data_IF_705305917929
#
_entry.id   IF_705305917929
#
_cell.length_a   1.000
_cell.length_b   1.000
_cell.length_c   1.000
_cell.angle_alpha   90.00
_cell.angle_beta   90.00
_cell.angle_gamma   90.00
#
_symmetry.space_group_name_H-M   'P 1'
#
loop_
_entity.id
_entity.type
_entity.pdbx_description
1 polymer ?
#
# COMPACT_ATOMS: atom_id res chain seq x y z
N UNK A 1 16.14 3.29 14.69
CA UNK A 1 15.65 5.01 15.18
C UNK A 1 14.11 4.71 15.41
N UNK A 2 13.03 4.81 14.37
CA UNK A 2 11.92 4.81 14.76
C UNK A 2 11.11 3.77 15.17
N UNK A 3 11.67 2.25 15.07
CA UNK A 3 11.44 1.27 15.13
C UNK A 3 12.24 0.78 16.92
N UNK A 4 13.07 1.45 16.91
CA UNK A 4 13.57 1.23 18.42
C UNK A 4 12.54 2.04 19.38
N UNK A 5 12.09 3.18 18.87
CA UNK A 5 11.22 3.82 19.73
C UNK A 5 9.71 3.14 20.29
N UNK A 6 9.33 2.39 18.70
CA UNK A 6 8.16 1.64 19.27
C UNK A 6 9.12 0.30 20.26
N UNK A 7 9.83 -0.10 20.02
CA UNK A 7 10.52 -1.32 20.95
C UNK A 7 10.28 -0.75 22.08
N UNK A 8 10.70 0.28 23.02
CA UNK A 8 11.18 0.71 24.31
C UNK A 8 9.63 1.28 24.39
N UNK A 9 8.28 1.37 23.75
CA UNK A 9 7.02 1.08 24.09
C UNK A 9 6.61 -0.35 24.15
N UNK A 10 7.27 -1.13 23.86
CA UNK A 10 6.80 -2.60 23.70
C UNK A 10 6.33 -3.00 22.86
N UNK A 11 6.71 -2.60 21.50
CA UNK A 11 5.77 -3.05 20.62
C UNK A 11 6.46 -2.99 19.12
N UNK A 12 5.86 -4.10 18.82
CA UNK A 12 6.59 -4.31 17.53
C UNK A 12 5.63 -3.79 16.03
N UNK A 13 6.40 -3.48 14.83
CA UNK A 13 5.54 -2.61 14.02
C UNK A 13 5.93 -3.85 12.85
N UNK A 14 4.30 -3.71 12.20
CA UNK A 14 4.22 -4.50 10.59
C UNK A 14 3.29 -3.87 10.14
N UNK A 15 4.14 -3.63 8.64
CA UNK A 15 3.75 -2.95 7.29
C UNK A 15 3.44 -4.39 6.03
N UNK A 16 2.27 -3.71 5.98
CA UNK A 16 1.55 -4.32 4.37
C UNK A 16 1.14 -3.32 3.13
N UNK A 17 2.14 -2.76 2.92
CA UNK A 17 2.06 -2.10 1.58
C UNK A 17 1.16 -3.07 0.10
N UNK A 18 0.52 -2.00 -0.45
CA UNK A 18 -0.46 -2.29 -1.54
C UNK A 18 0.64 -1.35 -2.84
N UNK A 19 1.36 -2.06 -3.27
CA UNK A 19 1.83 -1.40 -4.49
C UNK A 19 1.14 -1.19 -5.95
N UNK A 20 0.66 -0.43 -6.58
CA UNK A 20 -0.48 -0.32 -7.81
C UNK A 20 0.85 -0.34 -8.94
N UNK A 21 0.56 -0.80 -9.57
CA UNK A 21 1.41 0.27 -11.17
C UNK A 21 1.23 -0.37 -12.26
N UNK A 22 1.77 -0.03 -13.24
CA UNK A 22 1.31 -0.01 -14.74
C UNK A 22 1.93 -0.84 -15.83
N UNK A 23 2.06 -1.27 -16.67
CA UNK A 23 2.46 -1.66 -17.78
C UNK A 23 2.09 -0.94 -19.23
N UNK A 24 3.67 -0.77 -19.84
CA UNK A 24 2.93 0.34 -20.96
C UNK A 24 3.77 -0.54 -22.22
N UNK A 25 3.40 -0.38 -23.23
CA UNK A 25 4.56 -0.67 -24.16
C UNK A 25 5.32 0.14 -24.53
N UNK A 26 6.74 -0.07 -25.11
CA UNK A 26 7.85 0.47 -25.12
C UNK A 26 8.45 1.24 -26.46
N UNK A 27 7.90 1.02 -27.34
CA UNK A 27 7.60 1.59 -28.34
C UNK A 27 7.68 2.83 -28.99
N UNK A 28 6.37 3.43 -27.99
CA UNK A 28 6.28 4.76 -28.35
C UNK A 28 6.35 5.98 -27.78
N UNK A 29 6.32 7.10 -28.09
CA UNK A 29 6.70 8.73 -27.45
C UNK A 29 5.81 8.90 -26.16
N UNK A 30 4.97 7.79 -25.84
CA UNK A 30 3.31 8.08 -24.82
C UNK A 30 3.15 6.94 -24.70
N UNK A 31 2.50 7.09 -23.46
CA UNK A 31 1.86 5.55 -22.53
C UNK A 31 1.27 5.05 -23.74
N UNK A 32 1.22 3.91 -24.05
CA UNK A 32 -0.17 2.89 -24.98
C UNK A 32 -0.06 1.74 -23.38
N UNK A 33 -1.34 1.45 -23.31
CA UNK A 33 -1.86 0.33 -22.59
C UNK A 33 -2.13 -1.40 -23.66
N UNK A 34 -1.74 -1.89 -22.36
CA UNK A 34 -1.95 -3.79 -23.38
C UNK A 34 -3.37 -3.83 -23.32
N UNK A 35 -4.04 -3.19 -22.42
CA UNK A 35 -5.23 -4.16 -22.73
C UNK A 35 -6.47 -2.82 -21.75
N UNK A 36 -7.77 -3.03 -22.03
CA UNK A 36 -8.67 -2.19 -21.05
C UNK A 36 -9.55 -3.14 -19.79
N UNK A 37 -9.00 -3.72 -19.86
CA UNK A 37 -9.67 -4.68 -18.31
C UNK A 37 -9.86 -4.12 -17.13
N UNK A 38 -10.93 -3.71 -16.61
CA UNK A 38 -10.90 -3.32 -15.17
C UNK A 38 -10.76 -4.41 -14.11
N UNK A 39 -11.09 -4.39 -13.22
CA UNK A 39 -10.74 -4.44 -11.61
C UNK A 39 -11.40 -5.73 -11.03
N UNK A 40 -10.50 -6.99 -10.90
CA UNK A 40 -10.80 -8.03 -10.53
C UNK A 40 -11.46 -8.81 -12.50
N UNK A 41 -10.83 -8.23 -13.35
CA UNK A 41 -11.42 -9.13 -14.75
C UNK A 41 -10.89 -10.04 -15.12
N UNK A 42 -10.98 -11.28 -15.48
CA UNK A 42 -10.75 -12.50 -15.98
C UNK A 42 -10.76 -12.52 -17.48
N UNK A 43 -9.32 -13.57 -18.22
CA UNK A 43 -9.30 -13.81 -19.65
C UNK A 43 -10.66 -13.83 -20.19
N UNK A 44 -10.39 -13.12 -21.55
CA UNK A 44 -9.69 -12.69 -22.39
C UNK A 44 -9.47 -11.07 -22.29
N UNK A 45 -9.83 -10.94 -21.31
CA UNK A 45 -9.50 -9.06 -21.12
C UNK A 45 -8.50 -8.48 -20.76
N UNK A 46 -7.53 -9.54 -19.73
CA UNK A 46 -6.64 -9.19 -18.95
C UNK A 46 -4.92 -9.75 -19.36
N UNK A 47 -4.49 -8.63 -20.45
CA UNK A 47 -2.96 -9.38 -21.25
C UNK A 47 -1.93 -9.50 -20.55
N UNK A 48 -2.09 -9.06 -19.09
CA UNK A 48 -0.93 -9.12 -18.22
C UNK A 48 -0.95 -10.41 -17.28
N UNK A 49 -1.95 -10.90 -17.20
CA UNK A 49 -1.96 -12.22 -16.54
C UNK A 49 -0.77 -13.02 -16.42
N UNK A 50 0.01 -13.77 -17.55
CA UNK A 50 1.05 -14.19 -17.35
C UNK A 50 2.81 -13.67 -16.58
N UNK A 51 2.54 -12.20 -17.43
CA UNK A 51 3.78 -11.31 -16.69
C UNK A 51 3.63 -11.18 -14.88
N UNK A 52 1.92 -10.94 -14.70
CA UNK A 52 2.39 -11.13 -13.13
C UNK A 52 2.17 -12.33 -12.13
N UNK A 53 1.57 -13.30 -12.81
CA UNK A 53 2.28 -14.56 -13.02
C UNK A 53 3.82 -15.12 -12.56
N UNK A 54 4.79 -14.39 -13.29
CA UNK A 54 6.35 -14.35 -13.75
C UNK A 54 6.61 -13.72 -12.23
N UNK A 55 6.26 -12.68 -12.17
CA UNK A 55 6.54 -11.65 -10.94
C UNK A 55 6.06 -12.40 -9.71
N UNK A 56 5.42 -12.54 -9.37
CA UNK A 56 4.75 -13.28 -8.24
C UNK A 56 5.57 -15.00 -8.22
N UNK A 57 6.00 -15.57 -9.33
CA UNK A 57 6.77 -16.85 -9.16
C UNK A 57 8.35 -16.25 -8.33
N UNK A 58 9.04 -15.17 -9.76
CA UNK A 58 10.04 -14.96 -9.09
C UNK A 58 10.24 -13.94 -7.53
N UNK A 59 9.39 -13.40 -7.02
CA UNK A 59 9.33 -13.04 -5.70
C UNK A 59 9.14 -14.50 -4.73
N UNK A 60 8.49 -14.84 -5.33
CA UNK A 60 8.20 -16.46 -4.21
C UNK A 60 9.89 -17.00 -3.83
N UNK A 61 10.28 -17.28 -5.13
CA UNK A 61 12.05 -17.83 -5.46
C UNK A 61 12.94 -16.94 -4.23
N UNK A 62 12.47 -15.65 -4.46
CA UNK A 62 13.59 -14.67 -3.40
C UNK A 62 12.70 -14.87 -2.20
N UNK A 63 11.70 -15.86 -1.45
CA UNK A 63 11.40 -15.91 -0.10
C UNK A 63 10.74 -14.55 0.26
N UNK A 64 10.00 -13.76 -0.32
CA UNK A 64 9.26 -12.91 -0.51
C UNK A 64 7.50 -13.48 -1.23
N UNK A 65 7.02 -13.43 0.42
CA UNK A 65 5.72 -14.13 0.21
C UNK A 65 4.44 -13.03 -0.76
N UNK A 66 3.98 -13.67 -1.34
CA UNK A 66 2.61 -12.69 -2.06
C UNK A 66 1.24 -13.95 -1.64
N UNK A 67 0.67 -12.63 -1.20
CA UNK A 67 -1.14 -13.20 -0.96
C UNK A 67 -2.11 -13.03 -1.72
N UNK A 68 -2.15 -12.23 -2.85
CA UNK A 68 -3.00 -11.94 -3.63
C UNK A 68 -2.17 -10.82 -4.80
N UNK A 69 -2.62 -11.32 -6.25
CA UNK A 69 -2.66 -10.46 -7.29
C UNK A 69 -3.79 -10.45 -7.88
N UNK A 70 -4.08 -9.01 -8.97
CA UNK A 70 -5.11 -8.93 -9.78
C UNK A 70 -4.99 -7.68 -10.72
N UNK A 71 -5.83 -7.50 -11.86
CA UNK A 71 -6.06 -6.80 -12.28
C UNK A 71 -6.45 -5.25 -11.80
N UNK A 72 -6.21 -4.12 -11.74
CA UNK A 72 -6.57 -2.71 -11.06
C UNK A 72 -7.76 -1.91 -11.72
N UNK A 73 -8.19 -1.12 -11.08
CA UNK A 73 -9.21 -0.16 -11.47
C UNK A 73 -9.07 0.41 -13.21
N UNK A 74 -7.51 0.66 -13.78
CA UNK A 74 -7.35 1.32 -14.64
C UNK A 74 -6.82 0.26 -15.69
N UNK A 75 -7.26 0.69 -16.91
CA UNK A 75 -6.02 -0.28 -18.41
C UNK A 75 -4.89 -0.35 -17.89
N UNK A 76 -4.55 -1.68 -17.70
CA UNK A 76 -3.23 -2.30 -17.66
C UNK A 76 -2.75 -1.66 -15.94
N UNK A 77 -3.59 -1.18 -15.79
CA UNK A 77 -2.96 -1.39 -13.72
C UNK A 77 -3.01 -2.47 -13.32
N UNK A 78 -2.17 -2.73 -13.05
CA UNK A 78 -2.03 -3.66 -11.84
C UNK A 78 -1.66 -4.06 -10.24
N UNK A 79 -2.07 -5.18 -9.61
CA UNK A 79 -1.43 -5.04 -8.19
C UNK A 79 -1.38 -6.22 -7.74
N UNK A 80 0.32 -6.24 -6.71
CA UNK A 80 0.53 -7.99 -6.27
C UNK A 80 0.49 -7.28 -5.24
N UNK A 81 0.03 -7.90 -4.16
CA UNK A 81 -0.30 -8.09 -2.23
C UNK A 81 0.88 -8.97 -2.12
N UNK A 82 1.80 -8.15 -0.88
CA UNK A 82 3.28 -8.60 -0.43
C UNK A 82 2.50 -9.17 1.22
N UNK A 83 2.32 -10.61 1.63
CA UNK A 83 2.41 -10.50 2.93
C UNK A 83 2.97 -9.63 3.85
N UNK A 84 2.09 -9.33 5.10
CA UNK A 84 3.09 -8.53 6.00
C UNK A 84 3.84 -8.74 6.68
N UNK A 85 5.16 -8.47 7.15
CA UNK A 85 6.04 -8.42 7.80
C UNK A 85 6.20 -7.17 8.83
N UNK A 86 7.53 -6.94 9.75
CA UNK A 86 7.98 -6.10 9.89
C UNK A 86 8.33 -4.69 9.53
N UNK A 87 8.19 -3.87 9.49
CA UNK A 87 8.74 -2.61 9.05
C UNK A 87 10.14 -2.49 8.01
N UNK A 88 11.00 -2.80 8.38
CA UNK A 88 12.00 -2.61 7.95
C UNK A 88 12.66 -3.98 6.58
N UNK A 89 12.21 -5.23 7.63
CA UNK A 89 12.10 -5.83 6.35
C UNK A 89 11.18 -6.06 5.01
N UNK A 90 10.16 -5.21 5.31
CA UNK A 90 8.90 -4.89 4.15
C UNK A 90 9.44 -3.35 3.88
N UNK A 91 9.74 -2.50 3.76
CA UNK A 91 10.85 -1.62 3.04
C UNK A 91 11.61 -2.19 2.23
N UNK A 92 12.13 -3.10 2.36
CA UNK A 92 13.55 -4.08 1.46
C UNK A 92 12.81 -4.82 0.70
N UNK A 93 11.62 -5.44 0.89
CA UNK A 93 10.47 -5.78 -0.13
C UNK A 93 10.11 -5.07 -0.76
N UNK A 94 9.48 -4.32 -0.83
CA UNK A 94 9.11 -3.40 -1.04
C UNK A 94 9.74 -2.32 -2.59
N UNK A 95 10.93 -2.42 -2.17
CA UNK A 95 12.32 -2.14 -2.54
C UNK A 95 12.44 -3.64 -3.72
N UNK A 96 12.29 -4.60 -3.26
CA UNK A 96 13.26 -5.62 -4.24
C UNK A 96 11.69 -5.69 -5.18
N UNK A 97 10.50 -5.87 -5.12
CA UNK A 97 9.47 -5.97 -5.70
C UNK A 97 9.08 -5.00 -6.60
N UNK A 98 9.62 -3.85 -6.36
CA UNK A 98 9.56 -2.64 -7.30
C UNK A 98 10.57 -2.75 -8.72
N UNK A 99 11.60 -3.38 -8.28
CA UNK A 99 12.88 -4.33 -9.25
C UNK A 99 12.23 -5.02 -10.13
N UNK A 100 12.27 -6.34 -9.54
CA UNK A 100 11.20 -7.70 -9.94
C UNK A 100 10.28 -7.18 -10.94
N UNK A 101 8.52 -6.03 -10.68
CA UNK A 101 8.42 -6.18 -11.79
C UNK A 101 8.89 -4.95 -12.70
N UNK A 102 9.50 -4.03 -12.81
CA UNK A 102 10.48 -3.88 -13.72
C UNK A 102 11.60 -4.47 -14.78
N UNK A 103 12.09 -5.56 -13.93
CA UNK A 103 12.69 -6.43 -14.91
C UNK A 103 11.88 -7.49 -15.68
N UNK A 104 11.37 -8.07 -14.92
CA UNK A 104 10.13 -8.77 -15.58
C UNK A 104 9.23 -8.13 -17.13
N UNK A 105 8.89 -7.06 -16.77
CA UNK A 105 8.38 -6.00 -17.77
C UNK A 105 9.36 -6.21 -18.90
N UNK A 106 10.85 -5.71 -18.84
CA UNK A 106 11.76 -5.49 -19.47
C UNK A 106 11.69 -6.91 -20.41
N UNK A 107 12.31 -8.17 -19.87
CA UNK A 107 12.09 -9.55 -20.20
C UNK A 107 11.17 -9.42 -21.51
N UNK A 108 9.46 -8.72 -21.18
CA UNK A 108 8.92 -9.56 -22.17
C UNK A 108 9.21 -8.14 -23.48
N UNK A 109 9.77 -6.90 -23.19
CA UNK A 109 10.06 -6.01 -24.16
C UNK A 109 8.65 -4.87 -23.71
N UNK A 110 8.05 -4.52 -22.67
CA UNK A 110 7.17 -3.62 -21.84
C UNK A 110 8.14 -3.15 -21.05
N UNK A 111 7.11 -1.51 -20.57
CA UNK A 111 7.56 -0.90 -19.81
C UNK A 111 7.03 -0.70 -18.22
N UNK A 112 7.15 -1.16 -16.96
CA UNK A 112 6.72 -0.84 -16.04
C UNK A 112 7.11 0.65 -14.77
N UNK A 113 5.88 0.94 -14.85
CA UNK A 113 5.74 2.42 -13.79
C UNK A 113 5.30 2.01 -12.61
N UNK A 114 5.68 2.72 -11.51
CA UNK A 114 5.02 3.20 -10.34
C UNK A 114 4.72 4.30 -10.35
N UNK A 115 4.83 5.04 -11.41
CA UNK A 115 4.12 6.63 -11.43
C UNK A 115 2.94 6.83 -10.84
N UNK A 116 2.85 7.77 -10.30
CA UNK A 116 1.59 8.07 -9.27
C UNK A 116 0.24 8.25 -10.00
N UNK A 117 0.32 8.47 -10.81
CA UNK A 117 -0.26 9.24 -12.03
C UNK A 117 0.05 9.29 -13.55
N UNK A 118 0.25 8.07 -14.31
CA UNK A 118 1.00 7.78 -15.47
C UNK A 118 -0.27 8.74 -16.90
N UNK A 119 -1.68 8.29 -16.60
CA UNK A 119 -2.57 8.56 -17.32
C UNK A 119 -3.49 9.54 -16.70
N UNK A 120 -3.99 10.73 -17.08
CA UNK A 120 -4.77 11.82 -16.44
C UNK A 120 -6.03 11.39 -16.49
N UNK A 121 -6.88 10.96 -17.32
CA UNK A 121 -7.89 10.72 -17.50
C UNK A 121 -8.69 9.22 -16.60
N UNK A 122 -7.52 8.45 -16.18
CA UNK A 122 -7.72 6.98 -15.20
C UNK A 122 -7.10 7.12 -14.15
N UNK A 123 -7.54 5.94 -13.30
CA UNK A 123 -6.98 5.76 -11.73
C UNK A 123 -5.70 6.28 -11.75
N UNK A 124 -5.35 6.16 -10.69
CA UNK A 124 -4.17 6.55 -10.28
C UNK A 124 -2.73 5.29 -9.63
N UNK A 125 -1.94 4.95 -9.45
CA UNK A 125 -1.19 4.11 -8.81
C UNK A 125 -1.05 4.19 -7.55
N UNK A 126 -1.64 3.87 -6.51
CA UNK A 126 -1.64 4.06 -4.80
C UNK A 126 -0.52 3.29 -4.49
N UNK A 127 0.61 3.54 -2.73
CA UNK A 127 1.22 2.83 -2.06
C UNK A 127 -0.06 2.47 -0.82
N UNK A 128 -1.62 1.54 -0.75
CA UNK A 128 -2.15 1.89 0.51
C UNK A 128 -0.96 0.84 1.93
N UNK A 129 -1.54 1.25 2.74
CA UNK A 129 -0.35 0.83 3.67
C UNK A 129 -0.86 0.21 5.13
N UNK A 130 -1.24 -0.92 4.68
CA UNK A 130 -1.94 -1.46 6.43
C UNK A 130 -0.35 -1.72 7.32
N UNK A 131 -0.88 -1.05 8.40
CA UNK A 131 -0.43 -1.33 9.54
C UNK A 131 -0.62 -1.29 10.88
N UNK A 132 -0.08 -2.48 11.78
CA UNK A 132 -0.64 -2.99 12.83
C UNK A 132 0.73 -2.37 14.13
N UNK A 133 0.38 -2.97 15.06
CA UNK A 133 1.32 -2.55 16.03
C UNK A 133 1.22 -3.96 17.17
N UNK A 134 2.05 -4.58 17.67
CA UNK A 134 1.79 -5.78 18.37
C UNK A 134 2.62 -5.94 19.79
N UNK A 135 2.05 -6.12 20.89
CA UNK A 135 3.36 -6.26 21.81
C UNK A 135 3.12 -8.24 22.21
N UNK A 136 4.50 -8.56 22.08
CA UNK A 136 4.62 -10.31 22.23
C UNK A 136 3.45 -10.85 20.78
N UNK A 137 2.87 -11.61 21.12
CA UNK A 137 1.72 -12.10 20.08
C UNK A 137 0.29 -11.74 19.91
N UNK A 138 0.64 -10.69 20.89
CA UNK A 138 -1.08 -9.97 20.89
C UNK A 138 -1.08 -8.42 19.78
N UNK A 139 -1.59 -8.46 18.98
CA UNK A 139 -2.28 -7.24 18.15
C UNK A 139 -2.50 -6.04 19.40
N UNK A 140 -2.16 -5.25 18.79
CA UNK A 140 -2.30 -4.13 19.92
C UNK A 140 -3.55 -3.12 19.50
N UNK A 141 -3.85 -3.71 18.28
CA UNK A 141 -5.43 -3.12 17.83
C UNK A 141 -6.35 -3.33 18.14
N UNK A 142 -6.76 -4.25 18.82
CA UNK A 142 -7.63 -5.41 18.82
C UNK A 142 -7.89 -5.44 19.99
N UNK A 143 -9.33 -5.21 20.20
CA UNK A 143 -9.69 -5.37 21.44
C UNK A 143 -11.48 -6.31 21.13
N UNK A 144 -11.71 -7.28 22.11
CA UNK A 144 -12.92 -7.97 21.80
C UNK A 144 -13.56 -7.53 22.53
N UNK A 145 -14.18 -6.51 23.45
CA UNK A 145 -14.72 -5.97 24.36
C UNK A 145 -15.23 -4.64 23.60
N UNK A 146 -14.60 -3.73 22.94
CA UNK A 146 -14.82 -2.69 21.68
C UNK A 146 -15.97 -3.32 21.05
N UNK A 147 -17.22 -2.27 20.50
CA UNK A 147 -18.13 -2.79 19.60
C UNK A 147 -17.98 -3.23 17.94
N UNK A 148 -16.58 -1.95 17.59
CA UNK A 148 -16.03 -2.32 16.36
C UNK A 148 -14.25 -2.81 16.27
N UNK A 149 -14.74 -3.70 17.82
CA UNK A 149 -13.12 -4.19 17.49
C UNK A 149 -11.65 -4.04 17.53
N UNK A 150 -11.79 -2.15 17.96
CA UNK A 150 -10.66 -1.49 17.50
C UNK A 150 -10.14 -1.00 19.47
N UNK A 151 -8.78 -0.84 19.43
CA UNK A 151 -8.77 -0.88 20.64
C UNK A 151 -8.50 0.90 21.10
N UNK A 152 -7.98 0.98 22.35
CA UNK A 152 -7.68 2.76 22.29
C UNK A 152 -6.46 3.09 21.87
N UNK A 153 -5.58 2.03 21.63
CA UNK A 153 -3.41 2.12 21.03
C UNK A 153 -4.08 2.21 19.72
N UNK A 154 -5.06 1.63 18.85
CA UNK A 154 -5.39 1.96 17.56
C UNK A 154 -5.94 3.26 17.10
N UNK A 155 -6.83 3.72 17.89
CA UNK A 155 -7.51 4.91 18.29
C UNK A 155 -6.67 5.88 18.03
N UNK A 156 -5.62 5.62 18.95
CA UNK A 156 -4.59 6.77 19.26
C UNK A 156 -3.53 6.71 18.17
N UNK A 157 -3.14 5.45 17.72
CA UNK A 157 -2.59 5.63 16.23
C UNK A 157 -3.14 6.35 14.86
N UNK A 158 -4.13 6.36 15.31
CA UNK A 158 -4.87 6.91 14.10
C UNK A 158 -5.03 8.28 14.38
N UNK A 159 -4.88 9.05 15.77
CA UNK A 159 -5.24 9.95 16.13
C UNK A 159 -3.87 10.77 15.42
N UNK A 160 -3.04 10.33 15.63
CA UNK A 160 -1.62 10.51 15.28
C UNK A 160 -1.24 10.71 13.88
N UNK A 161 -1.67 9.71 13.24
CA UNK A 161 -1.79 9.99 11.82
C UNK A 161 -2.46 11.19 10.73
N UNK A 162 -3.81 11.10 11.39
CA UNK A 162 -4.47 12.52 11.30
C UNK A 162 -4.16 13.80 11.49
N UNK A 163 -3.56 13.46 12.58
CA UNK A 163 -2.73 15.09 13.23
C UNK A 163 -1.49 15.70 12.30
N UNK A 164 -1.09 14.57 11.75
CA UNK A 164 0.64 14.63 11.09
C UNK A 164 0.23 14.58 9.33
N UNK A 165 -1.10 14.50 9.32
CA UNK A 165 -1.33 13.78 8.07
C UNK A 165 -0.42 14.87 6.97
N UNK A 166 -1.49 15.90 6.94
CA UNK A 166 -0.91 16.90 6.00
C UNK A 166 0.84 17.34 5.86
N UNK A 167 1.47 16.83 6.83
CA UNK A 167 2.90 17.25 6.81
C UNK A 167 3.68 16.16 6.61
N UNK A 168 3.04 14.76 6.99
CA UNK A 168 4.20 13.95 6.57
C UNK A 168 3.44 13.62 5.36
N UNK A 169 2.70 14.03 4.27
CA UNK A 169 1.86 13.67 2.78
C UNK A 169 3.55 13.95 2.06
N UNK A 170 4.25 15.24 2.16
CA UNK A 170 5.71 15.44 1.81
C UNK A 170 6.52 14.57 1.76
N UNK A 171 6.47 13.59 2.33
CA UNK A 171 7.31 12.64 2.55
C UNK A 171 6.38 11.19 1.71
N UNK A 172 5.42 10.78 2.23
CA UNK A 172 4.83 9.84 1.12
C UNK A 172 4.04 9.92 -0.50
N UNK A 173 4.26 11.16 -0.16
CA UNK A 173 3.47 11.61 -1.65
C UNK A 173 4.95 12.57 -1.96
N UNK A 174 6.22 12.29 -2.48
CA UNK A 174 7.49 12.97 -2.75
C UNK A 174 7.53 13.69 -4.30
N UNK A 175 6.55 13.41 -5.10
CA UNK A 175 7.03 13.84 -6.34
C UNK A 175 5.83 14.85 -6.77
N UNK A 176 5.89 16.09 -7.87
CA UNK A 176 5.20 16.72 -8.29
C UNK A 176 3.99 15.86 -8.65
N UNK A 177 4.23 14.62 -9.13
CA UNK A 177 3.13 13.58 -9.75
C UNK A 177 2.27 12.79 -8.67
N UNK A 178 2.86 12.96 -7.86
CA UNK A 178 1.56 12.39 -6.79
C UNK A 178 0.32 13.46 -6.15
N UNK A 179 0.53 14.48 -6.59
CA UNK A 179 -0.41 15.76 -6.26
C UNK A 179 -0.98 15.42 -7.59
N UNK A 180 -1.25 14.94 -8.80
CA UNK A 180 -1.87 14.45 -9.66
C UNK A 180 -2.60 13.62 -9.50
N UNK A 181 -2.50 12.47 -8.60
CA UNK A 181 -3.33 11.09 -7.83
C UNK A 181 -4.12 11.42 -6.52
N UNK A 182 -3.53 12.90 -5.76
CA UNK A 182 -4.53 13.10 -4.72
C UNK A 182 -5.97 14.39 -5.25
N UNK A 183 -6.72 13.93 -6.54
CA UNK A 183 -7.58 14.51 -6.92
C UNK A 183 -8.93 13.35 -6.33
N UNK A 184 -9.92 14.62 -6.21
CA UNK A 184 -11.22 13.81 -6.17
C UNK A 184 -11.38 12.95 -7.01
N UNK A 185 -12.36 11.81 -7.10
CA UNK A 185 -13.13 11.23 -8.18
C UNK A 185 -12.33 9.67 -8.57
N UNK A 186 -11.02 9.11 -8.18
CA UNK A 186 -10.22 8.01 -8.68
C UNK A 186 -9.65 7.30 -7.46
N UNK A 187 -10.74 7.37 -6.03
CA UNK A 187 -10.54 6.63 -4.98
C UNK A 187 -9.44 6.66 -4.15
N UNK A 188 -8.90 7.71 -4.29
CA UNK A 188 -7.08 8.25 -3.57
C UNK A 188 -8.05 9.64 -2.49
N UNK A 189 -7.34 9.66 -0.87
CA UNK A 189 -8.20 10.15 -0.46
C UNK A 189 -7.41 11.58 -0.46
N UNK A 190 -8.45 12.55 -0.56
CA UNK A 190 -8.27 14.05 -0.94
C UNK A 190 -8.33 14.76 0.19
N UNK A 191 -9.22 14.03 1.87
CA UNK A 191 -10.07 14.98 2.91
C UNK A 191 -8.85 13.96 3.93
N UNK A 192 -8.20 14.40 4.85
CA UNK A 192 -7.95 13.95 6.51
C UNK A 192 -9.17 13.80 7.01
N UNK A 193 -9.32 12.26 6.91
CA UNK A 193 -10.83 11.69 7.44
C UNK A 193 -10.18 10.13 7.52
N UNK A 194 -11.35 9.29 8.40
CA UNK A 194 -11.11 7.65 8.61
C UNK A 194 -12.55 7.35 8.67
N UNK A 195 -12.85 6.05 8.19
CA UNK A 195 -13.58 4.99 8.29
C UNK A 195 -13.21 3.81 8.19
N UNK A 196 -14.45 2.89 8.91
CA UNK A 196 -14.77 1.47 8.54
C UNK A 196 -14.86 0.92 7.28
N UNK A 197 -15.52 1.70 6.20
CA UNK A 197 -15.56 1.35 4.65
C UNK A 197 -15.54 1.92 3.85
N UNK A 198 -15.32 3.51 4.01
CA UNK A 198 -15.18 4.38 2.74
C UNK A 198 -13.61 4.05 2.14
N UNK A 199 -13.47 3.53 1.01
CA UNK A 199 -12.37 3.38 0.01
C UNK A 199 -11.89 4.85 -0.14
N UNK A 200 -12.20 6.41 -0.22
CA UNK A 200 -12.21 7.83 -0.23
C UNK A 200 -11.42 8.36 1.24
N UNK A 201 -11.62 7.70 2.21
CA UNK A 201 -11.23 8.32 3.26
C UNK A 201 -9.45 7.88 3.74
N UNK A 202 -8.68 9.02 4.35
CA UNK A 202 -7.33 8.69 3.94
C UNK A 202 -6.84 7.57 4.94
N UNK A 203 -7.80 7.19 6.13
CA UNK A 203 -7.64 6.21 7.25
C UNK A 203 -8.65 5.21 6.73
N UNK A 204 -8.57 4.11 6.41
CA UNK A 204 -9.11 3.05 6.46
C UNK A 204 -9.06 1.82 7.20
N UNK A 205 -10.24 1.64 8.20
CA UNK A 205 -10.04 0.27 8.82
C UNK A 205 -10.60 -1.02 8.73
N UNK A 206 -10.04 -1.94 7.70
CA UNK A 206 -11.24 -3.05 7.19
C UNK A 206 -11.37 -3.80 8.72
N UNK A 207 -12.75 -4.52 7.56
CA UNK A 207 -13.82 -4.99 8.97
C UNK A 207 -13.00 -6.65 9.44
N UNK A 208 -12.89 -6.75 10.66
CA UNK A 208 -12.97 -7.44 11.66
C UNK A 208 -13.93 -8.71 11.46
N UNK A 209 -12.79 -9.91 10.97
CA UNK A 209 -13.37 -10.96 10.73
C UNK A 209 -13.40 -12.18 11.66
N UNK A 210 -14.10 -12.88 12.62
CA UNK A 210 -14.50 -13.20 13.79
C UNK A 210 -13.22 -14.72 13.92
N UNK A 211 -12.35 -14.65 14.64
CA UNK A 211 -11.27 -15.72 14.91
C UNK A 211 -9.75 -15.11 13.96
N UNK A 212 -9.87 -13.55 13.70
CA UNK A 212 -8.50 -13.19 13.05
C UNK A 212 -8.45 -12.06 12.94
N UNK A 213 -8.30 -12.09 15.14
CA UNK A 213 -7.97 -10.85 15.70
C UNK A 213 -6.64 -10.48 15.40
N UNK A 214 -5.21 -11.10 14.40
CA UNK A 214 -4.08 -10.65 14.48
C UNK A 214 -4.17 -10.12 13.15
N UNK A 215 -5.80 -9.91 12.86
CA UNK A 215 -5.98 -9.46 11.07
C UNK A 215 -5.84 -7.96 11.34
N UNK A 216 -6.43 -7.33 12.27
CA UNK A 216 -6.99 -5.96 12.60
C UNK A 216 -5.88 -5.09 12.69
N UNK A 217 -6.21 -4.14 12.02
CA UNK A 217 -4.92 -2.94 11.19
C UNK A 217 -5.54 -1.93 10.81
N UNK A 218 -5.03 -0.97 10.66
CA UNK A 218 -5.17 0.29 9.78
C UNK A 218 -4.60 0.55 8.72
N UNK A 219 -5.44 0.99 7.83
CA UNK A 219 -4.55 1.44 6.13
C UNK A 219 -4.57 3.19 6.01
N UNK A 220 -3.48 3.35 5.29
CA UNK A 220 -3.27 4.51 5.21
C UNK A 220 -3.08 4.68 3.84
N UNK A 221 -4.26 5.65 3.12
CA UNK A 221 -4.05 5.38 1.85
C UNK A 221 -3.46 6.28 0.93
N UNK A 222 -2.48 7.25 1.51
CA UNK A 222 -2.44 8.26 1.09
C UNK A 222 -1.06 8.26 0.43
N UNK A 223 0.07 7.19 0.66
CA UNK A 223 1.29 6.90 0.21
C UNK A 223 1.10 6.94 -1.28
N UNK A 224 1.84 6.76 -2.07
CA UNK A 224 2.38 6.07 -3.58
C UNK A 224 3.53 5.47 -3.90
N UNK A 225 3.49 4.79 -4.65
CA UNK A 225 4.61 3.97 -4.84
C UNK A 225 6.20 4.56 -5.32
N UNK A 226 6.15 5.78 -5.59
CA UNK A 226 7.06 6.13 -6.43
C UNK A 226 7.78 7.14 -4.79
N UNK A 227 7.39 7.05 -4.13
CA UNK A 227 8.06 7.17 -2.65
C UNK A 227 9.19 6.73 -2.42
N UNK A 228 10.17 6.76 -1.19
CA UNK A 228 11.10 6.06 -0.65
C UNK A 228 10.36 5.33 0.54
N UNK A 229 10.08 3.82 0.60
CA UNK A 229 9.51 3.13 1.47
C UNK A 229 10.04 3.27 3.01
N UNK A 230 10.97 3.56 3.27
CA UNK A 230 12.11 3.21 4.53
C UNK A 230 11.79 4.80 5.58
N UNK A 231 11.59 5.85 4.36
CA UNK A 231 11.32 6.96 5.29
C UNK A 231 9.63 7.30 5.06
N UNK A 232 8.62 6.71 4.46
CA UNK A 232 7.14 6.79 4.61
C UNK A 232 7.28 5.83 5.44
N UNK A 233 7.94 4.83 5.62
CA UNK A 233 7.47 3.63 6.89
C UNK A 233 7.55 4.47 8.26
N UNK A 234 8.63 5.52 7.66
CA UNK A 234 9.17 5.88 8.90
C UNK A 234 8.23 7.35 9.96
N UNK A 235 8.14 7.67 8.83
CA UNK A 235 7.24 9.16 9.04
C UNK A 235 5.89 8.54 9.66
N UNK A 236 5.49 7.59 8.99
CA UNK A 236 4.01 6.80 9.73
C UNK A 236 3.89 6.54 10.88
N UNK A 237 4.89 5.53 11.53
CA UNK A 237 4.87 5.24 12.69
C UNK A 237 5.16 5.91 13.59
N UNK A 238 6.21 7.22 12.73
CA UNK A 238 6.52 8.12 13.96
C UNK A 238 5.24 9.26 14.38
N UNK A 239 4.54 9.21 13.28
CA UNK A 239 3.22 10.36 13.59
C UNK A 239 1.91 9.11 14.51
N UNK A 240 1.78 7.92 14.18
CA UNK A 240 1.18 7.10 14.77
C UNK A 240 1.37 6.88 16.39
N UNK A 241 2.84 6.54 16.71
CA UNK A 241 3.13 6.79 17.81
C UNK A 241 3.65 7.66 18.83
N UNK A 242 3.49 9.29 18.32
CA UNK A 242 3.47 10.23 19.05
C UNK A 242 1.79 10.46 19.16
N UNK A 243 0.67 9.85 18.91
CA UNK A 243 -0.80 9.97 19.00
C UNK A 243 -1.16 9.03 20.35
N UNK A 244 -0.12 7.99 20.33
CA UNK A 244 0.03 6.71 21.97
C UNK A 244 0.35 7.50 22.65
N UNK A 245 1.39 7.96 23.05
CA UNK A 245 2.19 8.63 23.50
C UNK A 245 1.57 10.25 24.35
#
# INVERSE_FOLDING_TARGET
RNLERAERLGFASYMGPELEYFYFKTDGSAPEVLDHAGYFDRTPRDEAIDLRRETVLTLEEMGIKVEYSHHEVAPSQHEIDLRYTDALTMADNAMTYRLVVKEVALRHGLYATFMPKPLSAENGSGMHTHQSLFRGDRNAFFDPDDATHLSDIGRQYIAGLLRHGPEITLVTNQWVNSYKRLVPGYEAPVYVSWAFTNRSDLIRIPTYKPGREAATRIEYRAPDPACNPYLAFAVMLAAGLEGIE
#
